data_IF_643740949165
#
_entry.id   IF_643740949165
#
_cell.length_a   1.000
_cell.length_b   1.000
_cell.length_c   1.000
_cell.angle_alpha   90.00
_cell.angle_beta   90.00
_cell.angle_gamma   90.00
#
_symmetry.space_group_name_H-M   'P 1'
#
loop_
_entity.id
_entity.type
_entity.pdbx_description
1 polymer ?
#
# COMPACT_ATOMS: atom_id res chain seq x y z
N UNK A 1 -28.31 -17.21 4.39
CA UNK A 1 -29.14 -16.48 5.39
C UNK A 1 -27.87 -16.24 6.89
N UNK A 2 -28.37 -14.64 7.37
CA UNK A 2 -26.99 -14.26 8.32
C UNK A 2 -28.08 -14.81 10.08
N UNK A 3 -27.34 -15.39 11.10
CA UNK A 3 -27.97 -15.79 12.34
C UNK A 3 -26.84 -15.21 13.21
N UNK A 4 -27.30 -14.89 13.95
CA UNK A 4 -26.58 -14.37 15.57
C UNK A 4 -26.50 -15.51 16.56
N UNK A 5 -25.09 -15.97 16.90
CA UNK A 5 -25.11 -17.12 17.57
C UNK A 5 -24.16 -16.28 19.04
N UNK A 6 -24.70 -16.79 20.25
CA UNK A 6 -23.96 -16.07 21.31
C UNK A 6 -22.55 -17.20 21.78
N UNK A 7 -21.08 -17.46 21.85
CA UNK A 7 -20.39 -19.11 22.19
C UNK A 7 -19.25 -18.08 23.19
N UNK A 8 -19.15 -18.94 24.18
CA UNK A 8 -18.04 -18.02 24.92
C UNK A 8 -16.05 -18.25 24.89
N UNK A 9 -15.65 -17.86 24.78
CA UNK A 9 -14.07 -17.29 24.29
C UNK A 9 -13.19 -18.50 24.31
N UNK A 10 -13.78 -20.08 25.36
CA UNK A 10 -13.18 -20.97 25.88
C UNK A 10 -14.20 -22.12 24.69
N UNK A 11 -15.03 -21.47 24.62
CA UNK A 11 -16.04 -22.32 23.12
C UNK A 11 -15.39 -22.27 22.10
N UNK A 12 -15.30 -21.28 21.89
CA UNK A 12 -14.27 -20.39 20.20
C UNK A 12 -13.14 -21.39 20.33
N UNK A 13 -12.41 -20.98 21.54
CA UNK A 13 -10.89 -22.13 21.21
C UNK A 13 -10.41 -23.05 21.11
N UNK A 14 -11.78 -24.04 21.78
CA UNK A 14 -12.20 -25.08 21.63
C UNK A 14 -12.05 -25.52 20.11
N UNK A 15 -13.02 -25.21 19.48
CA UNK A 15 -13.24 -25.14 18.42
C UNK A 15 -12.04 -24.91 17.01
N UNK A 16 -11.38 -23.98 17.09
CA UNK A 16 -10.43 -23.60 16.97
C UNK A 16 -9.24 -24.30 16.71
N UNK A 17 -8.91 -25.31 18.13
CA UNK A 17 -7.87 -26.35 18.62
C UNK A 17 -8.44 -27.36 17.61
N UNK A 18 -9.88 -27.88 17.58
CA UNK A 18 -10.21 -29.42 17.24
C UNK A 18 -10.56 -29.32 15.73
N UNK A 19 -9.76 -27.89 15.14
CA UNK A 19 -10.31 -27.70 14.11
C UNK A 19 -11.63 -27.36 13.16
N UNK A 20 -12.30 -27.22 14.11
CA UNK A 20 -14.35 -26.84 13.92
C UNK A 20 -14.44 -25.76 13.63
N UNK A 21 -13.78 -24.78 13.97
CA UNK A 21 -13.68 -23.53 13.44
C UNK A 21 -11.73 -22.92 12.65
N UNK A 22 -11.88 -22.25 11.66
CA UNK A 22 -11.10 -22.04 11.35
C UNK A 22 -10.39 -20.35 10.80
N UNK A 23 -9.78 -19.77 11.20
CA UNK A 23 -9.81 -18.35 10.67
C UNK A 23 -9.17 -18.73 8.88
N UNK A 24 -10.18 -17.85 8.32
CA UNK A 24 -9.65 -17.57 7.08
C UNK A 24 -8.03 -16.80 6.71
N UNK A 25 -6.86 -17.31 6.41
CA UNK A 25 -5.69 -16.71 5.93
C UNK A 25 -6.30 -15.43 5.44
N UNK A 26 -5.46 -14.44 6.01
CA UNK A 26 -6.18 -13.20 5.40
C UNK A 26 -5.06 -12.82 4.59
N UNK A 27 -5.82 -13.08 3.40
CA UNK A 27 -5.68 -12.53 1.40
C UNK A 27 -5.42 -11.41 1.53
N UNK A 28 -5.73 -10.68 2.61
CA UNK A 28 -5.58 -9.21 2.76
C UNK A 28 -4.51 -8.37 2.51
N UNK A 29 -3.67 -9.19 3.47
CA UNK A 29 -1.59 -9.01 3.76
C UNK A 29 -1.93 -7.91 4.91
N UNK A 30 -3.12 -7.81 5.67
CA UNK A 30 -3.37 -6.97 6.82
C UNK A 30 -2.21 -7.60 7.71
N UNK A 31 -0.95 -6.47 8.09
CA UNK A 31 -0.60 -6.99 9.18
C UNK A 31 -1.03 -7.72 10.20
N UNK A 32 -0.37 -8.46 11.23
CA UNK A 32 -1.01 -8.56 12.65
C UNK A 32 -1.40 -7.49 13.79
N UNK A 33 -1.96 -7.51 14.58
CA UNK A 33 -2.28 -6.05 15.13
C UNK A 33 -0.84 -5.60 16.33
N UNK A 34 -0.55 -4.54 16.27
CA UNK A 34 0.71 -4.25 17.18
C UNK A 34 0.02 -4.52 18.38
N UNK A 35 1.06 -4.89 19.13
CA UNK A 35 0.79 -5.47 20.59
C UNK A 35 -0.24 -4.66 21.39
N UNK A 36 0.04 -3.33 21.35
CA UNK A 36 -0.96 -1.96 21.99
C UNK A 36 -2.65 -2.71 21.66
N UNK A 37 -2.57 -2.87 20.18
CA UNK A 37 -4.10 -3.52 19.88
C UNK A 37 -4.75 -4.50 20.44
N UNK A 38 -3.91 -5.13 20.81
CA UNK A 38 -4.04 -6.86 20.82
C UNK A 38 -4.33 -6.20 23.00
N UNK A 39 -3.66 -5.80 23.58
CA UNK A 39 -3.46 -5.97 24.75
C UNK A 39 -5.09 -4.60 24.98
N UNK A 40 -5.40 -3.52 24.03
CA UNK A 40 -6.38 -3.15 24.75
C UNK A 40 -7.90 -4.01 24.16
N UNK A 41 -7.77 -5.19 23.70
CA UNK A 41 -9.14 -6.32 23.18
C UNK A 41 -8.98 -6.79 24.27
N UNK A 42 -8.13 -7.20 25.17
CA UNK A 42 -7.62 -8.59 26.64
C UNK A 42 -8.20 -6.92 27.03
N UNK A 43 -8.08 -6.09 27.79
CA UNK A 43 -8.67 -5.12 28.49
C UNK A 43 -10.05 -5.30 28.23
N UNK A 44 -10.91 -5.12 27.29
CA UNK A 44 -11.77 -4.92 27.32
C UNK A 44 -12.41 -6.49 27.28
N UNK A 45 -12.22 -7.49 27.24
CA UNK A 45 -12.46 -8.71 27.83
C UNK A 45 -12.35 -8.67 29.00
N UNK A 46 -11.62 -8.58 30.24
CA UNK A 46 -11.00 -9.25 31.28
C UNK A 46 -12.18 -7.63 31.87
N UNK A 47 -12.82 -6.40 31.97
CA UNK A 47 -13.87 -5.85 32.10
C UNK A 47 -15.03 -6.17 31.70
N UNK A 48 -15.30 -7.25 31.21
CA UNK A 48 -16.56 -7.14 30.13
C UNK A 48 -17.47 -6.71 29.74
N UNK A 49 -16.41 -5.68 28.65
CA UNK A 49 -16.90 -4.66 27.95
C UNK A 49 -17.06 -5.30 26.75
N UNK A 50 -18.39 -4.84 25.72
CA UNK A 50 -18.19 -5.04 24.52
C UNK A 50 -17.55 -5.28 23.85
N UNK A 51 -17.38 -5.86 22.79
CA UNK A 51 -16.14 -6.42 21.80
C UNK A 51 -16.91 -6.65 20.31
N UNK A 52 -16.30 -5.97 19.03
CA UNK A 52 -17.09 -6.63 18.21
C UNK A 52 -17.61 -8.17 17.56
N UNK A 53 -18.71 -8.34 16.98
CA UNK A 53 -18.81 -9.66 16.82
C UNK A 53 -17.51 -9.78 16.01
N UNK A 54 -17.71 -11.94 15.97
CA UNK A 54 -17.20 -13.05 14.89
C UNK A 54 -18.40 -12.89 13.64
N UNK A 55 -17.58 -12.76 12.27
CA UNK A 55 -17.86 -13.55 11.42
C UNK A 55 -17.44 -14.43 10.75
N UNK A 56 -18.50 -15.61 10.62
CA UNK A 56 -18.03 -16.80 10.48
C UNK A 56 -19.31 -17.17 8.61
N UNK A 57 -18.44 -18.08 8.20
CA UNK A 57 -19.16 -18.71 6.64
C UNK A 57 -19.15 -19.96 7.09
N UNK A 58 -20.55 -20.77 7.33
CA UNK A 58 -21.08 -22.16 7.14
C UNK A 58 -20.94 -22.78 5.89
N UNK A 59 -19.94 -23.62 5.53
CA UNK A 59 -20.44 -24.55 4.48
C UNK A 59 -21.02 -25.71 4.77
N UNK A 60 -21.83 -26.41 4.04
CA UNK A 60 -22.60 -27.89 4.32
C UNK A 60 -21.49 -29.21 4.69
N UNK A 61 -20.27 -29.01 4.05
CA UNK A 61 -19.61 -30.13 4.54
C UNK A 61 -18.32 -29.88 4.94
N UNK A 62 -17.57 -28.44 5.53
CA UNK A 62 -16.63 -28.12 5.82
C UNK A 62 -16.65 -27.40 7.69
N UNK A 63 -15.35 -27.06 8.04
CA UNK A 63 -15.60 -26.56 9.51
C UNK A 63 -15.95 -24.68 9.19
N UNK A 64 -16.16 -24.17 10.13
CA UNK A 64 -16.99 -22.57 9.68
C UNK A 64 -15.28 -22.17 9.87
N UNK A 65 -15.44 -20.84 8.89
CA UNK A 65 -14.55 -20.18 8.52
C UNK A 65 -14.43 -18.91 9.62
N UNK A 66 -14.10 -18.50 9.83
CA UNK A 66 -13.94 -17.09 10.37
C UNK A 66 -13.34 -16.33 9.27
N UNK A 67 -14.10 -15.20 8.37
CA UNK A 67 -14.17 -14.02 7.68
C UNK A 67 -13.81 -12.73 8.37
N UNK A 68 -14.33 -12.52 9.10
CA UNK A 68 -14.15 -10.89 9.59
C UNK A 68 -13.87 -11.35 11.32
N UNK A 69 -13.05 -10.88 12.14
CA UNK A 69 -12.40 -10.54 13.69
C UNK A 69 -11.39 -11.70 13.53
N UNK A 70 -10.66 -12.38 12.95
CA UNK A 70 -9.98 -13.57 12.53
C UNK A 70 -8.39 -12.78 13.70
N UNK A 71 -8.31 -11.57 13.47
CA UNK A 71 -6.95 -11.01 14.41
C UNK A 71 -7.75 -10.90 15.87
N UNK A 72 -9.05 -10.81 16.26
CA UNK A 72 -9.60 -10.70 17.74
C UNK A 72 -9.62 -12.01 18.54
N UNK A 73 -9.86 -13.34 17.17
CA UNK A 73 -9.55 -14.32 17.52
C UNK A 73 -8.07 -14.85 18.19
N UNK A 74 -7.26 -14.29 17.10
CA UNK A 74 -5.50 -15.16 17.72
C UNK A 74 -5.57 -14.06 18.71
N UNK A 75 -5.63 -13.00 19.01
CA UNK A 75 -5.12 -12.56 20.10
C UNK A 75 -5.60 -12.97 21.74
N UNK A 76 -6.97 -13.48 21.60
CA UNK A 76 -7.50 -14.46 22.63
C UNK A 76 -6.85 -15.74 22.59
N UNK A 77 -6.63 -16.26 21.68
CA UNK A 77 -5.72 -17.57 21.60
C UNK A 77 -4.04 -17.45 22.33
N UNK A 78 -3.62 -16.07 21.78
CA UNK A 78 -1.99 -15.85 21.96
C UNK A 78 -2.00 -15.83 23.30
N UNK A 79 -3.15 -15.14 24.26
CA UNK A 79 -3.37 -14.52 25.45
C UNK A 79 -3.22 -16.35 26.27
N UNK A 80 -3.93 -16.97 26.06
CA UNK A 80 -4.29 -18.40 26.42
C UNK A 80 -3.16 -19.32 26.39
N UNK A 81 -2.30 -18.94 24.99
CA UNK A 81 -1.00 -19.64 25.24
C UNK A 81 0.13 -19.10 25.88
N UNK A 82 -0.28 -18.11 26.56
CA UNK A 82 0.85 -17.08 27.17
C UNK A 82 1.60 -16.71 26.77
N UNK A 83 1.82 -16.32 25.34
CA UNK A 83 1.93 -15.32 24.63
C UNK A 83 1.92 -13.49 24.56
N UNK A 84 0.88 -13.47 25.20
CA UNK A 84 0.53 -11.94 25.57
C UNK A 84 0.30 -11.90 27.36
N UNK A 85 0.57 -10.69 27.74
CA UNK A 85 0.27 -10.23 29.06
C UNK A 85 -0.55 -9.37 29.16
N UNK A 86 -1.58 -9.04 30.30
CA UNK A 86 -2.41 -8.05 30.67
C UNK A 86 -0.87 -6.66 30.75
N UNK A 87 -1.83 -5.94 30.37
CA UNK A 87 -1.76 -3.68 30.81
C UNK A 87 -2.51 -3.40 31.33
N UNK A 88 -1.97 -3.44 32.85
CA UNK A 88 -3.12 -2.87 33.84
C UNK A 88 -3.07 -1.13 34.12
N UNK A 89 -2.21 -0.75 32.73
CA UNK A 89 -1.77 0.89 33.12
C UNK A 89 -2.78 1.13 32.10
N UNK A 90 -3.65 0.82 31.46
CA UNK A 90 -4.59 1.09 30.09
C UNK A 90 -5.65 1.91 30.70
N UNK A 91 -6.41 3.49 30.49
CA UNK A 91 -7.20 4.29 30.66
C UNK A 91 -8.11 3.63 29.76
N UNK A 92 -9.45 3.50 30.81
CA UNK A 92 -9.52 3.92 32.18
C UNK A 92 -9.17 3.54 33.21
N UNK A 93 -8.32 3.50 34.15
CA UNK A 93 -7.84 2.78 35.17
C UNK A 93 -8.48 1.17 36.22
N UNK A 94 -8.50 0.69 36.43
CA UNK A 94 -8.97 -0.35 37.14
C UNK A 94 -8.34 -1.03 37.97
N UNK A 95 -8.49 -1.15 39.02
CA UNK A 95 -7.42 -1.74 40.26
C UNK A 95 -7.18 -3.27 40.43
N UNK A 96 -8.29 -3.97 40.17
CA UNK A 96 -8.70 -5.38 40.04
C UNK A 96 -7.13 -5.87 38.42
N UNK A 97 -7.20 -5.04 36.94
CA UNK A 97 -6.23 -4.75 35.92
C UNK A 97 -5.03 -4.64 36.83
N UNK A 98 -4.73 -3.79 37.37
CA UNK A 98 -3.54 -2.85 38.08
C UNK A 98 -3.06 -4.39 38.72
N UNK A 99 -3.61 -5.16 39.62
CA UNK A 99 -3.28 -5.89 40.52
C UNK A 99 -2.79 -6.96 39.94
N UNK A 100 -2.88 -7.65 38.29
CA UNK A 100 -2.19 -8.16 37.38
C UNK A 100 -1.72 -7.95 36.66
N UNK A 101 -1.10 -6.53 36.35
CA UNK A 101 -0.30 -5.88 35.60
C UNK A 101 0.71 -7.20 35.16
N UNK A 102 1.14 -7.17 33.88
CA UNK A 102 1.94 -8.19 33.38
C UNK A 102 2.12 -9.37 33.70
N UNK A 103 0.60 -9.99 34.18
CA UNK A 103 0.18 -11.72 34.13
C UNK A 103 0.00 -11.74 32.74
N UNK A 104 0.44 -13.07 32.57
CA UNK A 104 -0.10 -14.14 31.59
C UNK A 104 -1.24 -15.06 31.92
N UNK A 105 -1.91 -15.38 30.87
CA UNK A 105 -3.27 -16.09 30.86
C UNK A 105 -3.04 -17.05 32.24
N UNK A 106 -2.19 -18.49 32.27
CA UNK A 106 -1.88 -19.22 33.20
C UNK A 106 -1.76 -18.54 34.64
N UNK A 107 -0.80 -17.13 35.05
CA UNK A 107 -0.86 -16.79 35.68
C UNK A 107 -1.68 -15.99 36.72
N UNK A 108 -2.70 -15.99 35.58
CA UNK A 108 -4.43 -14.83 36.68
C UNK A 108 -5.30 -15.83 37.88
N UNK A 109 -5.87 -15.44 38.80
CA UNK A 109 -6.25 -15.82 39.62
C UNK A 109 -7.17 -17.05 38.36
N UNK A 110 -7.94 -17.99 39.35
CA UNK A 110 -8.95 -18.49 39.03
C UNK A 110 -10.55 -18.22 38.36
N UNK A 111 -10.97 -17.26 39.29
CA UNK A 111 -11.97 -16.22 39.17
C UNK A 111 -11.85 -15.65 37.70
N UNK A 112 -10.64 -15.03 37.11
CA UNK A 112 -10.63 -13.93 36.18
C UNK A 112 -10.28 -15.03 35.13
N UNK A 113 -9.32 -16.44 35.01
CA UNK A 113 -9.40 -17.20 34.01
C UNK A 113 -10.56 -17.89 34.14
N UNK A 114 -11.83 -18.54 35.31
CA UNK A 114 -12.86 -18.39 34.62
C UNK A 114 -13.83 -17.10 34.00
N UNK A 115 -13.92 -16.47 34.26
CA UNK A 115 -14.59 -15.13 33.52
C UNK A 115 -14.29 -14.67 32.00
N UNK A 116 -12.97 -14.79 31.89
CA UNK A 116 -12.53 -15.30 30.44
C UNK A 116 -12.62 -15.73 29.80
N UNK A 117 -13.27 -17.25 30.06
CA UNK A 117 -13.71 -18.40 29.40
C UNK A 117 -14.62 -18.32 29.02
N UNK A 118 -15.55 -17.78 30.05
CA UNK A 118 -16.79 -17.45 29.89
C UNK A 118 -17.41 -16.08 29.14
N UNK A 119 -16.64 -15.20 28.84
CA UNK A 119 -16.57 -14.06 28.08
C UNK A 119 -17.70 -14.23 27.12
N UNK A 120 -18.56 -13.52 26.62
CA UNK A 120 -19.69 -14.02 26.02
C UNK A 120 -19.07 -13.26 24.58
N UNK A 121 -19.01 -13.86 22.89
CA UNK A 121 -18.59 -13.62 22.15
C UNK A 121 -20.14 -13.71 21.03
N UNK A 122 -20.26 -12.48 20.24
CA UNK A 122 -21.21 -12.87 19.12
C UNK A 122 -20.79 -12.86 18.12
N UNK A 123 -21.29 -14.37 17.16
CA UNK A 123 -20.83 -15.17 16.03
C UNK A 123 -21.55 -14.87 15.40
N UNK A 124 -21.69 -13.89 13.80
CA UNK A 124 -22.85 -13.99 13.38
C UNK A 124 -22.38 -14.87 11.46
N UNK A 125 -23.26 -15.96 11.99
CA UNK A 125 -23.13 -16.95 10.87
C UNK A 125 -23.67 -16.61 9.70
N UNK A 126 -22.68 -17.11 8.59
CA UNK A 126 -23.79 -16.99 7.09
C UNK A 126 -23.29 -18.38 6.36
N UNK A 127 -24.80 -18.48 6.54
CA UNK A 127 -25.38 -20.04 5.86
C UNK A 127 -25.37 -19.92 4.58
N UNK A 128 -25.32 -21.16 3.24
CA UNK A 128 -25.85 -21.27 2.11
C UNK A 128 -25.41 -19.92 1.06
N UNK A 129 -24.38 -19.01 1.83
CA UNK A 129 -23.95 -17.88 1.09
C UNK A 129 -21.96 -18.54 0.43
N UNK A 130 -22.05 -18.27 -0.69
CA UNK A 130 -20.82 -18.38 -1.87
C UNK A 130 -19.46 -17.38 -0.83
N UNK A 131 -18.44 -17.72 -0.34
CA UNK A 131 -17.66 -16.42 0.03
C UNK A 131 -17.74 -15.29 -0.49
N UNK A 132 -17.80 -15.26 -1.82
CA UNK A 132 -17.94 -14.42 -3.25
C UNK A 132 -19.42 -13.48 -2.39
N UNK A 133 -20.26 -14.12 -1.82
CA UNK A 133 -21.12 -13.17 -1.69
C UNK A 133 -21.41 -12.76 -0.35
N UNK A 134 -20.64 -13.03 0.66
CA UNK A 134 -20.34 -12.81 2.00
C UNK A 134 -19.49 -11.38 2.19
N UNK A 135 -18.75 -11.49 1.24
CA UNK A 135 -17.71 -10.39 0.80
C UNK A 135 -18.05 -9.05 1.09
N UNK A 136 -19.21 -8.64 0.21
CA UNK A 136 -20.08 -7.48 0.05
C UNK A 136 -21.02 -6.96 1.31
N UNK A 137 -21.36 -8.39 1.85
CA UNK A 137 -22.03 -8.33 2.83
C UNK A 137 -21.21 -7.77 4.09
N UNK A 138 -20.10 -8.43 4.54
CA UNK A 138 -19.41 -7.69 5.36
C UNK A 138 -18.83 -6.41 5.20
N UNK A 139 -18.19 -5.77 4.37
CA UNK A 139 -18.27 -4.84 3.96
C UNK A 139 -19.10 -3.65 3.91
N UNK A 140 -20.44 -3.64 3.83
CA UNK A 140 -21.56 -3.05 4.22
C UNK A 140 -21.45 -2.70 5.41
N UNK A 141 -20.98 -3.79 6.25
CA UNK A 141 -21.49 -3.80 7.98
C UNK A 141 -19.98 -3.25 9.02
N UNK A 142 -19.03 -3.53 7.81
CA UNK A 142 -17.94 -2.65 8.05
C UNK A 142 -17.72 -0.74 7.57
N UNK A 143 -18.55 -0.63 7.13
CA UNK A 143 -18.56 0.77 6.63
C UNK A 143 -18.48 1.97 7.55
N UNK A 144 -18.21 1.47 9.30
CA UNK A 144 -17.95 2.40 10.43
C UNK A 144 -16.70 2.55 10.11
N UNK A 145 -15.83 1.56 10.17
CA UNK A 145 -13.96 1.38 10.27
C UNK A 145 -13.37 1.53 9.03
N UNK A 146 -13.26 3.26 8.60
CA UNK A 146 -12.51 3.63 7.44
C UNK A 146 -11.44 2.37 6.61
N UNK A 147 -12.06 1.71 5.88
CA UNK A 147 -11.65 0.78 4.43
C UNK A 147 -11.62 2.26 3.94
N UNK A 148 -9.81 2.28 2.84
CA UNK A 148 -9.91 3.32 2.05
C UNK A 148 -10.81 2.82 0.93
N UNK A 149 -11.27 3.88 0.27
CA UNK A 149 -12.04 3.38 -1.09
C UNK A 149 -10.85 2.76 -2.01
N UNK A 150 -9.63 2.36 -2.06
CA UNK A 150 -9.31 1.38 -2.67
C UNK A 150 -9.45 0.23 -2.27
N UNK A 151 -9.45 -0.07 -0.92
CA UNK A 151 -9.58 -1.33 -0.53
C UNK A 151 -10.96 -1.98 -0.35
N UNK A 152 -11.68 -0.91 -0.54
CA UNK A 152 -13.39 -1.31 -0.89
C UNK A 152 -13.20 -2.16 -2.24
N UNK A 153 -12.79 -1.54 -3.24
CA UNK A 153 -12.77 -1.33 -4.79
C UNK A 153 -11.92 -3.14 -5.29
N UNK A 154 -11.28 -3.29 -4.36
CA UNK A 154 -10.24 -4.53 -4.63
C UNK A 154 -11.27 -5.74 -4.16
N UNK A 155 -11.95 -5.72 -3.17
CA UNK A 155 -12.96 -6.74 -2.67
C UNK A 155 -13.35 -6.54 -3.31
N UNK A 156 -14.28 -5.97 -4.10
CA UNK A 156 -15.21 -6.01 -5.53
C UNK A 156 -14.81 -6.05 -6.79
N UNK A 157 -13.70 -6.16 -7.32
CA UNK A 157 -13.05 -6.28 -8.55
C UNK A 157 -13.53 -7.82 -9.09
N UNK A 158 -13.80 -7.22 -10.71
CA UNK A 158 -13.81 -8.47 -11.05
C UNK A 158 -12.06 -8.73 -11.56
N UNK A 159 -12.34 -9.40 -13.01
CA UNK A 159 -10.88 -10.02 -13.69
C UNK A 159 -9.52 -8.67 -13.27
N UNK A 160 -10.00 -7.40 -13.30
CA UNK A 160 -8.46 -6.39 -12.96
C UNK A 160 -8.15 -6.69 -11.59
N UNK A 161 -8.81 -6.49 -10.93
CA UNK A 161 -9.00 -6.65 -9.54
C UNK A 161 -7.95 -7.91 -9.06
N UNK A 162 -7.81 -8.81 -9.41
CA UNK A 162 -7.75 -10.76 -9.44
C UNK A 162 -5.92 -10.28 -9.99
N UNK A 163 -5.93 -9.73 -11.41
CA UNK A 163 -4.51 -9.87 -11.58
C UNK A 163 -3.63 -8.41 -11.21
N UNK A 164 -4.42 -7.34 -10.27
CA UNK A 164 -3.77 -6.50 -9.60
C UNK A 164 -2.87 -7.52 -8.34
N UNK A 165 -3.67 -8.16 -7.71
CA UNK A 165 -3.35 -9.03 -6.68
C UNK A 165 -2.58 -9.98 -6.62
N UNK A 166 -2.15 -10.94 -8.04
CA UNK A 166 -1.87 -11.87 -8.56
C UNK A 166 -0.07 -10.80 -9.27
N UNK A 167 0.07 -9.68 -9.68
CA UNK A 167 1.12 -8.77 -9.75
C UNK A 167 1.51 -8.63 -8.53
N UNK A 168 0.85 -8.62 -7.85
CA UNK A 168 1.36 -8.19 -6.28
C UNK A 168 1.90 -9.13 -5.56
N UNK A 169 1.19 -10.08 -5.76
CA UNK A 169 2.05 -11.54 -5.01
C UNK A 169 2.79 -11.83 -5.67
N UNK A 170 3.28 -11.97 -6.94
CA UNK A 170 4.96 -12.23 -7.94
C UNK A 170 5.60 -10.87 -7.01
N UNK A 171 5.16 -9.92 -7.14
CA UNK A 171 5.87 -9.04 -6.97
C UNK A 171 6.69 -9.40 -5.21
N UNK A 172 5.79 -9.91 -4.38
CA UNK A 172 6.54 -10.31 -3.16
C UNK A 172 7.56 -11.21 -3.48
N UNK A 173 7.57 -12.14 -4.11
CA UNK A 173 8.52 -13.24 -4.56
C UNK A 173 9.47 -12.29 -5.18
N UNK A 174 9.55 -11.21 -5.70
CA UNK A 174 10.50 -10.49 -6.40
C UNK A 174 11.25 -9.22 -5.22
N UNK A 175 10.54 -9.37 -3.93
CA UNK A 175 11.53 -8.49 -3.13
C UNK A 175 10.77 -7.16 -3.08
N UNK A 176 9.10 -7.02 -2.96
CA UNK A 176 8.45 -6.02 -2.77
C UNK A 176 8.14 -5.99 -0.97
N UNK A 177 9.01 -5.64 -0.57
CA UNK A 177 8.79 -6.02 1.01
C UNK A 177 8.88 -4.43 2.00
N UNK A 178 8.17 -4.49 2.79
CA UNK A 178 8.05 -3.04 3.78
C UNK A 178 9.89 -2.74 4.18
N UNK A 179 10.80 -3.38 4.09
CA UNK A 179 12.04 -3.61 4.32
C UNK A 179 13.25 -3.09 3.16
N UNK A 180 12.51 -3.68 2.16
CA UNK A 180 13.50 -2.95 0.84
C UNK A 180 12.65 -1.50 0.72
N UNK A 181 11.16 -1.22 0.52
CA UNK A 181 10.50 -0.19 -0.58
C UNK A 181 10.44 1.03 0.72
N UNK A 182 9.61 1.00 2.30
CA UNK A 182 9.91 1.79 3.27
C UNK A 182 8.45 1.63 3.62
N UNK A 183 7.54 0.99 2.53
CA UNK A 183 6.44 1.47 3.81
C UNK A 183 5.20 0.22 3.51
N UNK A 184 4.88 -0.04 4.30
CA UNK A 184 3.84 -1.61 4.90
C UNK A 184 2.23 -1.61 3.24
N UNK A 185 2.17 -3.20 3.14
CA UNK A 185 0.82 -3.47 2.78
C UNK A 185 -0.17 -3.01 3.16
N UNK A 186 0.51 -2.93 4.79
CA UNK A 186 -1.22 -2.98 5.52
C UNK A 186 -2.82 -2.82 5.16
N UNK A 187 -2.78 -1.72 4.02
CA UNK A 187 -3.74 -1.07 4.02
C UNK A 187 -4.14 -0.87 2.18
N UNK A 188 -3.58 -2.39 1.50
CA UNK A 188 -3.70 -2.98 0.15
C UNK A 188 -2.59 -1.67 -0.70
N UNK A 189 -1.52 -1.09 -0.14
CA UNK A 189 -1.05 -0.06 -0.01
C UNK A 189 -0.22 -0.34 -1.96
N UNK A 190 0.08 -1.45 -2.07
CA UNK A 190 0.76 -2.16 -3.16
C UNK A 190 -0.28 -2.21 -4.19
N UNK A 191 -1.09 -3.01 -3.83
CA UNK A 191 -2.25 -2.71 -5.02
C UNK A 191 -3.18 -1.23 -5.82
N UNK A 192 -2.94 -1.09 -4.62
CA UNK A 192 -3.32 1.20 -4.69
C UNK A 192 -2.37 1.65 -5.86
N UNK A 193 -0.95 1.38 -5.60
CA UNK A 193 0.15 1.79 -6.77
C UNK A 193 0.15 0.87 -7.83
N UNK A 194 -0.02 -0.15 -7.84
CA UNK A 194 0.27 -1.42 -9.20
C UNK A 194 -1.41 -0.92 -10.19
N UNK A 195 -2.85 -0.75 -9.13
CA UNK A 195 -3.91 -0.48 -9.91
C UNK A 195 -3.69 1.18 -10.60
N UNK A 196 -2.98 1.93 -10.47
CA UNK A 196 -2.72 3.39 -10.57
C UNK A 196 -2.14 3.35 -11.71
N UNK A 197 -0.53 2.26 -11.96
CA UNK A 197 0.14 2.51 -12.76
C UNK A 197 -0.11 1.36 -13.94
N UNK A 198 -0.67 0.78 -13.76
CA UNK A 198 -1.98 -0.11 -14.94
C UNK A 198 -2.58 0.93 -15.41
N UNK A 199 -3.58 1.79 -14.91
CA UNK A 199 -4.39 2.47 -15.22
C UNK A 199 -3.82 3.30 -15.86
N UNK A 200 -2.77 4.01 -15.67
CA UNK A 200 -1.84 5.55 -16.33
C UNK A 200 -1.25 4.72 -17.78
N UNK A 201 -0.72 3.42 -17.54
CA UNK A 201 -0.11 2.83 -18.92
C UNK A 201 -1.49 2.40 -19.88
N UNK A 202 -2.46 1.96 -19.19
CA UNK A 202 -3.40 1.55 -19.89
C UNK A 202 -4.20 2.65 -20.86
N UNK A 203 -4.46 4.00 -20.02
CA UNK A 203 -4.94 5.04 -20.86
C UNK A 203 -3.44 5.90 -21.51
N UNK A 204 -2.61 5.97 -21.46
CA UNK A 204 -1.21 6.45 -21.97
C UNK A 204 -1.58 7.62 -21.91
N UNK A 205 -1.57 7.81 -20.16
CA UNK A 205 -1.38 9.46 -19.40
C UNK A 205 -1.02 9.29 -18.31
N UNK A 206 -0.12 9.88 -17.52
CA UNK A 206 0.33 9.87 -16.34
C UNK A 206 -0.90 10.22 -15.46
N UNK A 207 -1.82 11.56 -15.69
CA UNK A 207 -2.27 11.59 -15.08
C UNK A 207 -3.39 10.74 -14.31
N UNK A 208 -3.39 10.49 -15.54
CA UNK A 208 -4.65 8.74 -14.71
C UNK A 208 -4.55 8.31 -13.76
N UNK A 209 -2.80 8.09 -13.48
CA UNK A 209 -2.31 7.54 -12.28
C UNK A 209 -3.27 8.26 -10.45
N UNK A 210 -3.59 9.33 -11.17
CA UNK A 210 -3.96 10.21 -10.03
C UNK A 210 -5.52 10.24 -9.33
N UNK A 211 -5.99 10.98 -8.42
CA UNK A 211 -7.03 10.39 -7.61
C UNK A 211 -7.83 10.81 -7.87
N UNK A 212 -8.57 11.63 -9.07
CA UNK A 212 -9.85 11.39 -9.76
C UNK A 212 -10.41 10.71 -9.18
N UNK A 213 -11.57 10.22 -8.27
CA UNK A 213 -12.22 8.68 -7.66
C UNK A 213 -12.64 8.28 -8.79
N UNK A 214 -12.77 8.79 -10.30
CA UNK A 214 -13.63 8.16 -11.39
C UNK A 214 -12.61 6.86 -11.86
N UNK A 215 -11.11 7.33 -12.30
CA UNK A 215 -10.28 6.42 -12.79
C UNK A 215 -10.05 5.06 -12.10
N UNK A 216 -9.19 5.36 -10.80
CA UNK A 216 -9.10 3.86 -10.21
C UNK A 216 -10.38 3.04 -9.84
N UNK A 217 -11.74 3.81 -9.11
CA UNK A 217 -12.88 3.04 -9.24
C UNK A 217 -13.79 3.09 -10.18
N UNK A 218 -13.62 3.64 -11.18
CA UNK A 218 -14.36 3.41 -12.39
C UNK A 218 -14.33 1.99 -12.97
N UNK A 219 -12.40 2.05 -13.19
CA UNK A 219 -11.79 0.73 -13.81
C UNK A 219 -11.91 -0.60 -12.85
N UNK A 220 -12.01 -0.38 -11.48
CA UNK A 220 -12.37 -1.42 -10.19
C UNK A 220 -13.96 -2.00 -10.93
N UNK A 221 -14.68 -1.38 -10.85
CA UNK A 221 -15.80 -1.14 -11.49
C UNK A 221 -16.43 -2.10 -12.37
N UNK A 222 -15.71 -1.32 -12.94
CA UNK A 222 -15.87 -2.01 -14.67
C UNK A 222 -15.49 -3.29 -15.22
N UNK A 223 -14.48 -3.82 -14.24
CA UNK A 223 -14.58 -5.12 -13.68
C UNK A 223 -13.34 -6.10 -14.90
N UNK A 224 -13.22 -5.53 -16.35
CA UNK A 224 -12.95 -6.43 -17.94
C UNK A 224 -11.53 -6.42 -17.01
N UNK A 225 -10.50 -7.66 -17.66
CA UNK A 225 -8.99 -7.56 -17.53
C UNK A 225 -8.55 -6.60 -18.47
N UNK A 226 -7.22 -6.60 -17.52
CA UNK A 226 -5.50 -5.63 -17.81
C UNK A 226 -5.55 -5.97 -19.50
N UNK A 227 -5.27 -5.33 -20.67
CA UNK A 227 -5.00 -5.74 -21.66
C UNK A 227 -3.25 -6.40 -21.51
N UNK A 228 -3.52 -7.85 -22.03
CA UNK A 228 -2.03 -8.46 -22.06
C UNK A 228 -0.79 -7.43 -21.78
N UNK A 229 -0.44 -6.72 -23.10
CA UNK A 229 0.56 -5.46 -23.36
C UNK A 229 0.98 -4.94 -21.87
N UNK A 230 -0.08 -4.27 -21.57
CA UNK A 230 0.04 -3.59 -20.37
C UNK A 230 0.27 -4.67 -19.70
N UNK A 231 -0.06 -5.04 -18.90
CA UNK A 231 0.21 -6.01 -17.93
C UNK A 231 1.42 -6.91 -17.90
N UNK A 232 2.51 -6.97 -19.07
CA UNK A 232 3.38 -7.39 -19.27
C UNK A 232 4.36 -6.22 -18.82
N UNK A 233 4.27 -4.87 -19.61
CA UNK A 233 5.05 -3.85 -19.27
C UNK A 233 4.85 -3.62 -18.42
N UNK A 234 3.85 -3.53 -17.55
CA UNK A 234 3.99 -2.61 -15.87
C UNK A 234 4.40 -4.07 -14.87
N UNK A 235 4.83 -5.48 -15.40
CA UNK A 235 5.25 -6.36 -14.89
C UNK A 235 6.70 -6.72 -15.06
N UNK A 236 7.11 -6.29 -16.08
CA UNK A 236 8.40 -6.09 -16.47
C UNK A 236 9.48 -4.68 -15.42
N UNK A 237 8.77 -3.62 -16.26
CA UNK A 237 9.19 -2.52 -14.94
C UNK A 237 8.91 -2.70 -13.66
N UNK A 238 8.31 -3.32 -12.88
CA UNK A 238 7.84 -3.70 -11.40
C UNK A 238 9.42 -4.64 -11.18
N UNK A 239 9.41 -5.75 -11.82
CA UNK A 239 10.45 -6.47 -12.05
C UNK A 239 11.87 -6.00 -11.81
N UNK A 240 12.09 -5.31 -13.17
CA UNK A 240 13.19 -4.51 -12.79
C UNK A 240 13.48 -3.73 -12.26
N UNK A 241 13.09 -3.03 -11.60
CA UNK A 241 13.08 -1.63 -10.42
C UNK A 241 13.33 -2.64 -9.14
N UNK A 242 12.29 -3.34 -8.83
CA UNK A 242 12.62 -4.12 -7.31
C UNK A 242 13.98 -4.72 -7.47
N UNK A 243 13.73 -5.82 -8.18
CA UNK A 243 15.46 -6.97 -7.94
C UNK A 243 16.72 -6.02 -8.30
N UNK A 244 16.44 -4.80 -8.61
CA UNK A 244 18.30 -3.66 -8.79
C UNK A 244 18.60 -4.11 -6.91
N UNK A 245 20.19 -4.59 -6.99
CA UNK A 245 20.54 -4.04 -6.00
C UNK A 245 20.77 -2.89 -4.90
N UNK A 246 20.45 -0.99 -6.08
CA UNK A 246 20.33 -0.27 -5.09
C UNK A 246 19.34 -0.26 -4.32
N UNK A 247 18.23 -0.69 -4.68
CA UNK A 247 17.11 -0.71 -2.99
C UNK A 247 16.85 -1.40 -2.29
N UNK A 248 18.24 -2.01 -1.93
CA UNK A 248 19.04 -2.83 -0.79
C UNK A 248 19.40 -1.62 0.15
N UNK A 249 20.03 -0.61 -0.63
CA UNK A 249 20.54 0.74 0.34
C UNK A 249 19.36 1.38 1.07
N UNK A 250 19.74 1.28 2.26
CA UNK A 250 18.70 2.37 3.62
C UNK A 250 18.21 3.24 2.83
N UNK A 251 19.15 4.11 2.67
CA UNK A 251 19.20 5.24 1.95
C UNK A 251 18.11 5.09 1.02
N UNK A 252 17.90 4.40 0.02
CA UNK A 252 16.21 4.22 -1.10
C UNK A 252 15.45 3.82 -0.26
N UNK A 253 14.18 4.64 -0.14
CA UNK A 253 12.76 4.42 0.07
C UNK A 253 11.74 5.56 -0.27
N UNK A 254 10.66 4.62 -0.88
CA UNK A 254 9.69 5.17 -1.48
C UNK A 254 8.34 5.57 -0.35
N UNK A 255 7.70 6.56 -1.09
CA UNK A 255 6.36 6.59 -0.54
C UNK A 255 5.46 6.30 -1.87
N UNK A 256 4.45 5.63 -1.47
CA UNK A 256 3.18 5.47 -2.76
C UNK A 256 3.47 6.37 -4.06
N UNK A 257 3.35 7.72 -3.36
CA UNK A 257 3.30 8.60 -4.52
C UNK A 257 5.06 8.61 -5.71
N UNK A 258 5.92 8.22 -5.08
CA UNK A 258 7.16 8.09 -5.61
C UNK A 258 7.47 7.00 -6.41
N UNK A 259 7.03 5.41 -5.34
CA UNK A 259 6.74 4.24 -6.70
C UNK A 259 6.01 4.79 -7.44
N UNK A 260 5.01 5.09 -7.52
CA UNK A 260 4.14 5.52 -8.95
C UNK A 260 4.83 6.44 -9.85
N UNK A 261 5.70 7.16 -9.49
CA UNK A 261 6.27 7.91 -10.52
C UNK A 261 7.46 6.84 -11.08
N UNK A 262 8.12 6.87 -10.09
CA UNK A 262 9.25 5.69 -10.94
C UNK A 262 8.66 4.64 -11.69
N UNK A 263 7.85 3.87 -10.99
CA UNK A 263 7.21 2.61 -12.05
C UNK A 263 6.93 3.01 -13.65
N UNK A 264 6.03 4.45 -13.42
CA UNK A 264 5.88 5.15 -14.83
C UNK A 264 6.87 5.75 -15.37
N UNK A 265 7.90 6.38 -15.21
CA UNK A 265 9.26 6.57 -16.09
C UNK A 265 9.91 5.01 -16.73
N UNK A 266 9.85 4.19 -15.60
CA UNK A 266 10.57 3.38 -16.18
C UNK A 266 9.77 2.38 -17.25
N UNK A 267 8.61 2.21 -16.93
CA UNK A 267 7.79 1.53 -18.34
C UNK A 267 7.79 2.39 -19.00
N UNK A 268 7.44 3.75 -19.34
CA UNK A 268 7.78 4.47 -20.42
C UNK A 268 8.88 4.30 -20.64
N UNK A 269 9.89 4.31 -20.24
CA UNK A 269 11.56 4.67 -21.14
C UNK A 269 11.67 2.95 -21.33
N UNK A 270 11.34 1.71 -20.99
CA UNK A 270 11.54 0.83 -21.95
C UNK A 270 10.71 0.55 -22.85
N UNK A 271 9.34 1.35 -23.08
CA UNK A 271 8.28 0.94 -24.52
C UNK A 271 9.24 1.92 -25.25
N UNK A 272 9.92 3.02 -24.95
CA UNK A 272 10.38 4.13 -25.61
C UNK A 272 11.59 3.53 -26.69
N UNK A 273 12.45 3.42 -25.35
CA UNK A 273 14.22 3.07 -25.87
C UNK A 273 14.47 1.19 -25.74
N UNK A 274 13.53 0.35 -25.28
CA UNK A 274 14.13 -1.06 -24.83
C UNK A 274 14.36 -0.87 -23.50
N UNK A 275 14.16 -2.82 -23.28
CA UNK A 275 15.18 -2.98 -22.31
C UNK A 275 17.02 -2.81 -22.05
N UNK A 276 17.34 -2.62 -20.99
CA UNK A 276 18.25 -2.24 -20.66
C UNK A 276 18.06 -0.19 -20.00
N UNK A 277 17.38 0.17 -20.31
CA UNK A 277 17.09 1.43 -20.19
C UNK A 277 17.32 1.75 -18.52
N UNK A 278 16.43 0.86 -18.01
CA UNK A 278 16.14 0.72 -16.33
C UNK A 278 17.56 0.72 -15.27
N UNK A 279 19.09 0.14 -16.13
CA UNK A 279 19.81 1.00 -15.44
C UNK A 279 19.88 2.56 -15.02
N UNK A 280 20.08 2.90 -15.74
CA UNK A 280 19.95 4.70 -15.99
C UNK A 280 19.21 4.86 -15.06
N UNK A 281 17.80 4.11 -14.67
CA UNK A 281 16.76 4.19 -13.82
C UNK A 281 17.42 4.24 -12.22
N UNK A 282 18.07 3.08 -12.16
CA UNK A 282 18.76 2.86 -11.54
C UNK A 282 19.50 3.53 -10.48
N UNK A 283 20.82 4.03 -11.34
CA UNK A 283 21.49 4.85 -10.80
C UNK A 283 21.53 6.70 -10.62
N UNK A 284 19.95 6.79 -11.61
CA UNK A 284 19.48 7.63 -11.01
C UNK A 284 18.94 7.79 -9.35
N UNK A 285 17.97 6.65 -9.36
CA UNK A 285 17.50 6.10 -8.06
C UNK A 285 18.42 6.70 -6.95
N UNK A 286 19.80 5.86 -7.04
CA UNK A 286 20.82 5.88 -6.46
C UNK A 286 20.97 6.79 -5.80
N UNK A 287 20.89 8.05 -6.51
CA UNK A 287 21.73 9.47 -6.32
C UNK A 287 20.33 10.52 -5.56
N UNK A 288 19.12 10.74 -6.82
CA UNK A 288 18.26 11.01 -6.40
C UNK A 288 16.88 11.24 -4.81
N UNK A 289 16.69 9.59 -4.39
CA UNK A 289 16.16 9.24 -3.13
C UNK A 289 17.10 9.73 -1.99
N UNK A 290 18.76 9.15 -2.13
CA UNK A 290 18.80 10.26 -1.04
C UNK A 290 18.90 11.21 -0.41
N UNK A 291 19.25 12.38 -1.89
CA UNK A 291 18.86 13.83 -1.67
C UNK A 291 17.95 14.20 -1.48
N UNK A 292 17.16 14.01 -2.35
CA UNK A 292 15.01 14.16 -1.46
C UNK A 292 14.72 13.98 -0.07
N UNK A 293 15.27 12.99 0.64
CA UNK A 293 14.99 12.69 1.63
C UNK A 293 16.01 13.24 2.79
N UNK A 294 17.21 14.23 2.36
CA UNK A 294 18.17 15.25 2.86
C UNK A 294 17.46 16.33 2.93
N UNK A 295 16.84 16.74 1.98
CA UNK A 295 16.02 18.03 1.76
C UNK A 295 15.26 17.39 2.63
N UNK A 296 14.38 16.64 2.91
CA UNK A 296 12.90 16.49 3.28
C UNK A 296 13.36 16.55 5.54
N UNK A 297 14.64 16.39 5.57
CA UNK A 297 15.46 16.66 6.88
C UNK A 297 15.55 17.65 7.07
N UNK A 298 16.01 18.69 6.16
CA UNK A 298 16.32 20.25 6.21
C UNK A 298 18.05 20.10 5.79
N UNK A 299 18.39 19.23 5.33
CA UNK A 299 19.83 19.02 5.18
C UNK A 299 20.08 19.43 4.12
N UNK A 300 21.45 20.02 3.58
CA UNK A 300 21.54 20.37 2.23
C UNK A 300 21.90 19.01 1.16
N UNK A 301 22.39 18.92 0.25
CA UNK A 301 22.53 17.91 -0.63
C UNK A 301 24.31 17.86 -0.28
N UNK A 302 24.49 16.82 -0.59
CA UNK A 302 25.77 16.27 -0.04
C UNK A 302 26.52 15.76 -1.47
N UNK A 303 25.45 15.82 -2.74
CA UNK A 303 26.48 15.21 -4.43
C UNK A 303 25.76 16.26 -5.32
N UNK A 304 26.47 16.22 -6.31
CA UNK A 304 25.57 17.16 -7.30
C UNK A 304 25.23 15.90 -8.23
N UNK A 305 24.01 16.61 -9.12
CA UNK A 305 23.44 15.32 -10.06
C UNK A 305 24.24 15.15 -10.91
N UNK A 306 24.17 12.97 -11.08
CA UNK A 306 24.84 12.64 -12.20
C UNK A 306 24.57 13.23 -13.35
N UNK A 307 25.45 14.31 -13.81
CA UNK A 307 25.46 14.22 -15.92
C UNK A 307 26.08 13.60 -16.15
N UNK A 308 25.78 13.12 -17.33
CA UNK A 308 26.28 12.29 -18.59
C UNK A 308 26.63 12.78 -19.45
N UNK A 309 25.86 13.25 -19.44
CA UNK A 309 25.45 13.74 -20.93
C UNK A 309 25.19 15.44 -21.27
N UNK A 310 25.52 15.80 -22.63
CA UNK A 310 25.66 17.25 -22.74
C UNK A 310 24.21 17.92 -22.83
N UNK A 311 22.99 16.98 -22.63
CA UNK A 311 21.91 17.82 -23.22
C UNK A 311 21.21 18.73 -22.06
N UNK A 312 21.34 18.24 -20.87
CA UNK A 312 20.77 18.85 -20.07
C UNK A 312 22.32 18.86 -18.58
N UNK A 313 23.18 20.18 -18.31
CA UNK A 313 24.10 20.56 -17.81
C UNK A 313 24.34 20.99 -16.56
N UNK A 314 22.81 21.94 -16.39
CA UNK A 314 22.71 22.72 -15.40
C UNK A 314 21.53 22.65 -14.65
N UNK A 315 20.97 21.79 -13.59
CA UNK A 315 19.43 21.43 -13.05
C UNK A 315 20.05 22.00 -11.68
N UNK A 316 18.62 22.98 -11.61
CA UNK A 316 18.45 23.24 -9.90
C UNK A 316 17.65 22.05 -9.34
N UNK A 317 18.85 21.37 -9.03
CA UNK A 317 18.17 20.08 -8.34
C UNK A 317 18.01 20.45 -7.22
N UNK A 318 17.83 21.38 -6.37
CA UNK A 318 17.60 21.49 -4.52
C UNK A 318 15.95 22.29 -4.96
N UNK A 319 15.79 22.81 -5.63
CA UNK A 319 14.29 23.66 -6.32
C UNK A 319 13.78 22.46 -6.52
N UNK A 320 13.95 21.55 -7.73
CA UNK A 320 13.11 20.51 -8.38
C UNK A 320 12.86 18.84 -7.39
N UNK A 321 13.79 19.21 -6.38
CA UNK A 321 13.33 17.88 -5.32
C UNK A 321 12.55 18.72 -4.44
N UNK A 322 12.84 19.44 -3.83
CA UNK A 322 12.39 20.30 -3.01
C UNK A 322 10.41 20.27 -3.53
N UNK A 323 10.04 20.94 -4.95
CA UNK A 323 9.45 20.66 -5.92
C UNK A 323 8.55 19.06 -6.00
N UNK A 324 9.07 17.73 -5.88
CA UNK A 324 9.36 16.84 -5.94
C UNK A 324 8.82 16.47 -4.74
N UNK A 325 9.29 16.54 -3.12
CA UNK A 325 8.94 16.70 -1.42
C UNK A 325 7.66 16.65 -1.56
N UNK A 326 7.64 18.15 -2.00
CA UNK A 326 6.17 18.67 -1.64
C UNK A 326 5.02 18.18 -2.28
N UNK A 327 5.63 17.90 -3.64
CA UNK A 327 3.95 17.15 -4.75
C UNK A 327 4.03 15.47 -4.06
N UNK A 328 4.92 14.92 -3.47
CA UNK A 328 4.81 13.85 -2.93
C UNK A 328 4.20 13.80 -1.54
N UNK A 329 4.03 14.93 -0.94
CA UNK A 329 3.17 15.25 0.83
C UNK A 329 2.07 15.57 0.47
N UNK A 330 1.91 16.50 -0.39
CA UNK A 330 0.49 17.27 -0.27
C UNK A 330 0.03 17.06 -1.45
N UNK A 331 -1.41 16.43 -1.79
CA UNK A 331 -2.57 16.46 -2.29
C UNK A 331 -1.26 15.15 -3.90
N UNK A 332 -0.52 14.10 -2.74
CA UNK A 332 0.40 13.58 -3.28
C UNK A 332 0.28 12.23 -4.70
N UNK A 333 -0.97 12.24 -4.34
CA UNK A 333 -2.27 10.87 -5.56
C UNK A 333 -2.94 11.98 -6.56
N UNK A 334 -2.40 12.79 -6.60
CA UNK A 334 -3.51 13.84 -7.77
C UNK A 334 -2.51 13.85 -9.15
N UNK A 335 -3.48 13.85 -9.99
CA UNK A 335 -3.00 13.81 -11.14
C UNK A 335 -2.22 14.96 -11.79
N UNK A 336 -2.37 15.65 -11.44
CA UNK A 336 -1.35 17.23 -11.59
C UNK A 336 0.00 17.17 -10.57
N UNK A 337 -0.25 16.89 -9.52
CA UNK A 337 0.91 16.26 -8.64
C UNK A 337 1.86 14.96 -9.18
N UNK A 338 0.90 14.37 -9.88
CA UNK A 338 2.13 13.08 -10.56
C UNK A 338 2.58 13.21 -12.17
N UNK A 339 1.88 14.53 -12.29
CA UNK A 339 2.87 14.94 -13.41
C UNK A 339 3.37 15.74 -13.63
N UNK A 340 3.63 16.73 -12.17
CA UNK A 340 4.81 17.37 -11.97
C UNK A 340 5.80 17.06 -11.36
N UNK A 341 5.78 15.05 -10.86
CA UNK A 341 6.64 14.39 -10.35
C UNK A 341 7.45 13.90 -11.90
N UNK A 342 6.58 12.94 -12.44
CA UNK A 342 7.05 12.60 -14.04
C UNK A 342 7.81 13.41 -14.42
N UNK A 343 7.19 14.53 -14.63
CA UNK A 343 8.29 15.82 -15.27
C UNK A 343 9.67 16.05 -14.72
N UNK A 344 9.59 16.01 -13.64
CA UNK A 344 10.92 16.27 -12.96
C UNK A 344 12.05 15.04 -13.17
N UNK A 345 10.91 13.97 -12.60
CA UNK A 345 11.92 12.31 -13.09
C UNK A 345 12.42 12.36 -14.08
N UNK A 346 11.73 12.76 -15.30
CA UNK A 346 12.05 12.91 -17.17
C UNK A 346 13.57 14.22 -17.19
N UNK A 347 13.88 15.59 -16.71
CA UNK A 347 14.53 15.64 -16.51
C UNK A 347 16.38 15.69 -15.95
N UNK A 348 15.82 14.66 -14.83
CA UNK A 348 17.08 13.55 -14.52
C UNK A 348 17.47 12.60 -14.91
N UNK A 349 16.36 12.19 -15.85
CA UNK A 349 16.89 10.37 -16.67
C UNK A 349 17.31 11.60 -17.82
N UNK A 350 17.05 12.73 -18.75
CA UNK A 350 17.70 12.47 -19.92
C UNK A 350 18.93 13.38 -19.42
N UNK A 351 19.37 14.17 -18.51
CA UNK A 351 20.68 14.53 -17.96
C UNK A 351 21.28 13.51 -17.15
N UNK A 352 20.67 12.61 -16.58
CA UNK A 352 21.96 10.97 -16.74
C UNK A 352 22.26 10.49 -17.60
N UNK A 353 21.77 10.52 -19.31
CA UNK A 353 22.29 10.04 -20.44
C UNK A 353 21.32 9.11 -20.55
N UNK A 354 19.92 8.95 -20.15
CA UNK A 354 18.91 7.59 -19.85
C UNK A 354 18.14 7.56 -21.02
N UNK A 355 18.49 8.93 -22.07
CA UNK A 355 17.70 8.86 -23.46
C UNK A 355 18.94 8.81 -24.52
N UNK A 356 18.74 7.69 -25.18
CA UNK A 356 19.71 7.67 -25.82
C UNK A 356 19.65 7.82 -27.60
N UNK A 357 18.29 8.50 -27.83
CA UNK A 357 17.78 9.04 -28.75
C UNK A 357 17.17 10.60 -28.60
N UNK A 358 17.93 11.54 -28.56
CA UNK A 358 17.39 13.00 -28.40
C UNK A 358 16.07 13.33 -29.22
N UNK A 359 15.74 13.16 -30.15
CA UNK A 359 14.45 13.34 -31.20
C UNK A 359 12.81 12.39 -30.95
N UNK A 360 13.30 11.30 -29.96
CA UNK A 360 11.93 10.36 -29.63
C UNK A 360 11.57 10.94 -28.42
N UNK A 361 10.68 11.03 -28.37
CA UNK A 361 9.73 11.39 -27.27
C UNK A 361 9.49 10.40 -26.00
N UNK A 362 10.07 11.11 -24.46
CA UNK A 362 9.55 12.65 -24.50
C UNK A 362 10.55 13.66 -24.16
N UNK A 363 11.70 13.09 -25.24
CA UNK A 363 13.27 14.05 -24.98
C UNK A 363 12.69 15.28 -25.67
N UNK A 364 12.22 15.48 -26.43
CA UNK A 364 12.00 17.00 -26.94
C UNK A 364 11.14 18.03 -26.12
N UNK A 365 10.55 17.28 -25.51
CA UNK A 365 9.39 18.20 -24.51
C UNK A 365 10.31 17.87 -23.65
N UNK A 366 10.93 17.09 -23.04
CA UNK A 366 12.17 17.69 -22.07
C UNK A 366 12.82 18.63 -22.22
N UNK A 367 13.44 18.97 -23.02
CA UNK A 367 14.46 19.72 -23.33
C UNK A 367 13.68 21.58 -23.58
N UNK A 368 12.29 21.26 -24.46
CA UNK A 368 11.68 22.66 -24.02
C UNK A 368 11.09 22.64 -22.48
N UNK A 369 10.57 21.78 -21.90
CA UNK A 369 10.73 22.31 -20.43
C UNK A 369 11.59 22.89 -19.99
N UNK A 370 13.13 22.41 -19.87
CA UNK A 370 14.28 22.57 -19.35
C UNK A 370 14.60 23.95 -19.56
N UNK A 371 14.21 24.59 -21.15
CA UNK A 371 14.58 25.82 -21.78
C UNK A 371 13.36 26.63 -20.88
N UNK A 372 12.14 26.61 -20.84
CA UNK A 372 11.56 27.65 -20.21
C UNK A 372 11.58 27.53 -18.56
N UNK A 373 12.23 27.09 -17.97
CA UNK A 373 12.42 26.86 -16.76
C UNK A 373 13.65 27.96 -16.01
N UNK A 374 14.75 28.07 -17.37
CA UNK A 374 16.10 28.67 -17.50
C UNK A 374 15.12 30.06 -17.60
N UNK A 375 14.22 30.79 -18.49
CA UNK A 375 13.54 32.09 -18.81
C UNK A 375 12.28 32.82 -17.70
N UNK A 376 11.98 31.42 -16.69
CA UNK A 376 10.66 31.69 -15.67
C UNK A 376 11.91 32.30 -14.40
N UNK A 377 11.01 33.12 -13.71
CA UNK A 377 11.26 33.88 -12.37
C UNK A 377 11.25 33.00 -11.47
N UNK A 378 9.83 32.15 -11.44
CA UNK A 378 9.26 30.76 -10.53
C UNK A 378 9.45 29.54 -11.18
N UNK A 379 10.27 28.97 -10.25
CA UNK A 379 10.65 27.65 -11.23
C UNK A 379 9.30 26.26 -11.05
N UNK A 380 8.62 26.59 -10.09
CA UNK A 380 7.76 25.97 -9.72
C UNK A 380 6.03 25.99 -10.70
N UNK A 381 6.23 27.35 -11.17
CA UNK A 381 5.15 28.23 -11.42
C UNK A 381 5.36 27.60 -12.82
N UNK A 382 6.71 27.86 -13.50
CA UNK A 382 6.46 27.47 -14.35
C UNK A 382 6.58 26.26 -15.03
N UNK A 383 7.12 24.54 -14.20
CA UNK A 383 7.06 23.62 -14.25
C UNK A 383 5.40 23.26 -14.11
N UNK A 384 4.90 23.89 -13.33
CA UNK A 384 3.55 23.59 -13.35
C UNK A 384 2.53 24.22 -15.00
N UNK A 385 2.80 25.46 -15.47
CA UNK A 385 2.22 25.93 -16.22
C UNK A 385 2.98 24.98 -17.77
N UNK A 386 4.12 24.41 -17.80
CA UNK A 386 4.14 23.92 -19.06
C UNK A 386 4.05 22.21 -18.81
N UNK A 387 3.63 21.69 -17.91
CA UNK A 387 3.06 20.29 -17.65
C UNK A 387 1.60 20.60 -17.94
N UNK A 388 1.07 21.36 -18.10
CA UNK A 388 -0.24 21.41 -18.02
C UNK A 388 -0.31 22.44 -19.35
N UNK A 389 0.15 22.83 -20.20
CA UNK A 389 0.36 23.61 -21.19
C UNK A 389 0.17 22.67 -22.35
N UNK A 390 0.94 21.28 -22.29
CA UNK A 390 1.46 20.19 -22.86
C UNK A 390 0.78 19.25 -22.94
N UNK A 391 -0.35 18.79 -22.17
CA UNK A 391 -0.52 17.69 -21.58
C UNK A 391 0.70 17.02 -21.27
N UNK A 392 1.31 17.00 -20.44
CA UNK A 392 2.84 16.29 -19.94
C UNK A 392 2.10 14.87 -19.85
N UNK A 393 2.92 13.97 -20.17
CA UNK A 393 2.66 12.50 -19.80
C UNK A 393 1.17 11.72 -20.40
N UNK A 394 0.71 12.61 -21.89
CA UNK A 394 0.55 11.29 -22.88
C UNK A 394 1.24 10.78 -23.63
N UNK A 395 1.23 9.70 -24.00
CA UNK A 395 2.14 8.94 -25.07
C UNK A 395 1.27 8.55 -26.40
N UNK A 396 1.65 8.00 -27.07
CA UNK A 396 0.98 7.21 -27.99
C UNK A 396 1.22 5.37 -27.82
#
# INVERSE_FOLDING_TARGET
MAQPRVQTVGELLAELADGRLRVERDRTGAPEWPEHRKRLLLDSVLRGWPVGPLYALVTAEGPRTVVDGGQRLRTLQEFVSGALDVDGRLTPTDDLLRDIDGKTYPELPTGLRSAFDDYPVVVIEFQGLAPEEVRPALFRLNDADQLSYTQRSVLESGAFGEQVRELTLKAADWGLTHERIGFSNATLAYEDVLGRVIIAVERRDVKAAGSDSTSLTGRLKDGYPTPPDVYEDVSTALRSLITRPEIDEPAIRFSKASLVSWLLLVVRAQRQFGLGVEHYAGYLMEWLEPQRRRLAAGLDLDARPPTRDALITDLPAVELLSIFNERAAVEAMTGDSTRVRDAILWLFFVAVGGAPTPASPPVPQVLELYDRMREGVDLEASLAAAVRAKEWGRWE
#
